data_IF_395105222528
#
_entry.id   IF_395105222528
#
_cell.length_a   1.000
_cell.length_b   1.000
_cell.length_c   1.000
_cell.angle_alpha   90.00
_cell.angle_beta   90.00
_cell.angle_gamma   90.00
#
_symmetry.space_group_name_H-M   'P 1'
#
loop_
_entity.id
_entity.type
_entity.pdbx_description
1 polymer ?
#
# COMPACT_ATOMS: atom_id res chain seq x y z
N UNK A 1 6.92 -31.86 9.52
CA UNK A 1 6.43 -30.54 9.74
C UNK A 1 6.39 -29.43 9.25
N UNK A 2 5.19 -29.15 8.17
CA UNK A 2 5.28 -28.24 7.44
C UNK A 2 4.17 -26.97 7.68
N UNK A 3 5.06 -26.18 9.15
CA UNK A 3 4.42 -24.95 8.78
C UNK A 3 5.69 -23.65 7.93
N UNK A 4 5.41 -23.72 6.54
CA UNK A 4 6.35 -22.78 5.94
C UNK A 4 5.81 -21.61 6.17
N UNK A 5 6.31 -20.97 7.23
CA UNK A 5 5.46 -19.51 7.58
C UNK A 5 6.12 -18.94 6.06
N UNK A 6 4.70 -19.20 5.11
CA UNK A 6 4.70 -17.81 3.99
C UNK A 6 5.14 -16.45 4.67
N UNK A 7 6.29 -15.87 4.05
CA UNK A 7 6.41 -14.88 4.81
C UNK A 7 5.59 -13.84 4.53
N UNK A 8 4.63 -13.21 5.06
CA UNK A 8 3.60 -12.28 4.72
C UNK A 8 4.40 -11.55 4.07
N UNK A 9 4.28 -11.13 3.39
CA UNK A 9 4.56 -10.14 2.13
C UNK A 9 4.35 -8.98 3.23
N UNK A 10 4.86 -7.69 3.05
CA UNK A 10 4.81 -7.04 3.50
C UNK A 10 5.33 -5.60 2.84
N UNK A 11 4.57 -4.25 2.87
CA UNK A 11 4.64 -2.91 2.19
C UNK A 11 6.29 -2.85 2.20
N UNK A 12 6.88 -2.69 1.34
CA UNK A 12 8.06 -1.87 1.43
C UNK A 12 8.10 -0.68 0.34
N UNK A 13 7.63 -0.28 -0.86
CA UNK A 13 7.28 0.49 -1.62
C UNK A 13 5.61 1.19 -2.01
N UNK A 14 5.33 2.51 -2.00
CA UNK A 14 4.33 3.41 -2.84
C UNK A 14 4.68 4.23 -3.93
N UNK A 15 3.75 4.22 -4.66
CA UNK A 15 3.90 5.02 -5.58
C UNK A 15 2.47 5.54 -5.56
N UNK A 16 2.23 6.70 -6.53
CA UNK A 16 0.97 7.48 -6.72
C UNK A 16 1.29 7.86 -8.38
N UNK A 17 -0.08 7.94 -8.70
CA UNK A 17 -0.36 8.50 -9.96
C UNK A 17 -1.63 9.98 -10.18
N UNK A 18 -2.05 10.08 -10.54
CA UNK A 18 -3.15 11.08 -10.99
C UNK A 18 -4.76 10.41 -10.42
N UNK A 19 -4.99 8.39 -10.23
CA UNK A 19 -5.83 8.38 -10.26
C UNK A 19 -5.96 7.20 -9.15
N UNK A 20 -4.42 6.51 -8.95
CA UNK A 20 -4.68 5.52 -8.62
C UNK A 20 -2.99 5.14 -7.39
N UNK A 21 -2.78 4.56 -6.51
CA UNK A 21 -1.75 3.85 -5.51
C UNK A 21 -1.60 2.43 -6.01
N UNK A 22 0.11 2.75 -6.30
CA UNK A 22 0.80 1.53 -6.31
C UNK A 22 1.71 0.96 -5.32
N UNK A 23 1.12 -0.37 -4.53
CA UNK A 23 1.87 -0.71 -3.15
C UNK A 23 2.79 -1.69 -3.52
N UNK A 24 4.12 -1.71 -3.23
CA UNK A 24 4.77 -3.03 -4.11
C UNK A 24 5.40 -3.81 -2.76
N UNK A 25 5.11 -4.52 -2.48
CA UNK A 25 5.45 -6.00 -1.57
C UNK A 25 6.44 -6.26 -1.60
N UNK A 26 6.93 -7.10 -0.18
CA UNK A 26 9.01 -7.63 -0.06
C UNK A 26 8.55 -8.71 -0.84
N UNK A 27 7.01 -9.64 -1.69
CA UNK A 27 7.31 -11.10 -1.94
C UNK A 27 7.70 -10.47 -3.51
N UNK A 28 7.33 -9.27 -4.24
CA UNK A 28 7.71 -8.51 -5.53
C UNK A 28 6.16 -8.82 -6.18
N UNK A 29 4.84 -8.47 -5.45
CA UNK A 29 3.68 -8.33 -6.13
C UNK A 29 3.06 -6.88 -5.86
N UNK A 30 2.61 -6.48 -6.77
CA UNK A 30 2.54 -4.63 -6.38
C UNK A 30 0.41 -5.09 -6.63
N UNK A 31 0.17 -4.29 -5.53
CA UNK A 31 -0.95 -3.99 -5.21
C UNK A 31 -1.66 -2.46 -5.54
N UNK A 32 -2.78 -2.74 -6.77
CA UNK A 32 -3.37 -1.11 -6.80
C UNK A 32 -4.40 -0.72 -6.37
N UNK A 33 -4.77 0.67 -5.77
CA UNK A 33 -5.83 0.80 -5.58
C UNK A 33 -6.22 2.18 -6.34
N UNK A 34 -7.55 2.55 -6.42
CA UNK A 34 -7.70 4.05 -6.87
C UNK A 34 -7.79 5.00 -5.52
N UNK A 35 -7.30 5.78 -5.85
CA UNK A 35 -6.82 7.18 -5.01
C UNK A 35 -8.19 7.71 -4.24
N UNK A 36 -8.95 7.34 -5.13
CA UNK A 36 -10.87 7.73 -4.82
C UNK A 36 -11.10 7.38 -4.14
N UNK A 37 -10.46 5.98 -3.72
CA UNK A 37 -10.49 5.05 -1.85
C UNK A 37 -10.34 5.93 -0.73
N UNK A 38 -9.18 7.02 -1.19
CA UNK A 38 -8.51 7.68 0.06
C UNK A 38 -8.48 9.10 -0.38
N UNK A 39 -9.87 9.49 0.22
CA UNK A 39 -9.76 10.91 0.11
C UNK A 39 -8.80 11.94 0.59
N UNK A 40 -8.59 11.23 1.56
CA UNK A 40 -6.99 12.29 2.32
C UNK A 40 -5.97 11.97 2.07
N UNK A 41 -6.06 11.02 0.93
CA UNK A 41 -4.31 10.87 -0.02
C UNK A 41 -4.57 11.89 -1.00
N UNK A 42 -5.74 11.11 -1.83
CA UNK A 42 -6.34 12.34 -3.04
C UNK A 42 -6.15 13.94 -3.41
N UNK A 43 -6.22 14.65 -1.83
CA UNK A 43 -6.13 15.78 -1.77
C UNK A 43 -4.90 16.06 -0.56
N UNK A 44 -4.29 15.52 -0.60
CA UNK A 44 -2.92 15.68 0.10
C UNK A 44 -1.68 15.87 -1.04
N UNK A 45 -1.14 17.06 -0.47
CA UNK A 45 0.30 17.33 -1.19
C UNK A 45 1.21 16.22 -1.69
N UNK A 46 1.95 16.02 -2.49
CA UNK A 46 2.79 15.14 -3.25
C UNK A 46 3.86 14.89 -1.95
N UNK A 47 4.09 15.74 -1.04
CA UNK A 47 5.10 16.15 -0.17
C UNK A 47 4.48 15.19 0.79
N UNK A 48 3.38 15.17 1.48
CA UNK A 48 2.77 14.85 2.78
C UNK A 48 2.56 13.23 2.31
N UNK A 49 2.03 12.76 0.66
CA UNK A 49 2.04 11.58 0.14
C UNK A 49 3.53 11.10 -0.05
N UNK A 50 4.28 11.60 -0.09
CA UNK A 50 6.13 10.83 0.10
C UNK A 50 6.39 10.67 1.34
N UNK A 51 5.47 11.52 2.31
CA UNK A 51 5.77 10.79 3.86
C UNK A 51 5.47 9.97 4.28
N UNK A 52 5.51 8.51 3.60
CA UNK A 52 4.61 7.14 4.18
C UNK A 52 5.73 6.61 5.23
N UNK A 53 5.16 5.89 6.31
CA UNK A 53 5.93 4.97 6.95
C UNK A 53 5.24 3.78 6.80
N UNK A 54 6.29 2.56 6.74
CA UNK A 54 5.65 1.36 6.36
C UNK A 54 6.16 0.63 7.74
N UNK A 55 5.01 -0.09 7.65
CA UNK A 55 4.35 -0.91 8.74
C UNK A 55 4.73 -2.40 8.53
N UNK A 56 4.95 -3.06 9.43
CA UNK A 56 4.79 -4.94 8.71
C UNK A 56 3.32 -5.25 8.96
N UNK A 57 2.43 -4.46 8.79
CA UNK A 57 1.20 -4.57 8.53
C UNK A 57 0.13 -3.69 8.18
N UNK A 58 1.08 -2.74 7.79
CA UNK A 58 0.39 -1.29 6.73
C UNK A 58 1.20 -0.46 6.22
N UNK A 59 0.51 0.80 6.24
CA UNK A 59 1.34 2.13 5.57
C UNK A 59 0.59 3.25 6.47
N UNK A 60 1.16 3.89 6.98
CA UNK A 60 0.88 5.24 7.59
C UNK A 60 1.14 6.75 7.10
N UNK A 61 0.61 7.83 6.68
CA UNK A 61 0.67 8.92 6.93
C UNK A 61 0.36 10.00 7.95
N UNK A 62 1.48 10.03 8.67
CA UNK A 62 1.38 11.44 9.72
C UNK A 62 0.65 12.56 9.59
N UNK A 63 1.19 13.07 8.37
CA UNK A 63 0.93 14.50 8.10
C UNK A 63 -0.76 14.37 7.76
N UNK A 64 -1.31 13.28 6.78
CA UNK A 64 -2.58 13.21 6.32
C UNK A 64 -3.69 12.89 7.09
N UNK A 65 -3.07 12.32 8.78
CA UNK A 65 -3.56 11.34 9.57
C UNK A 65 -4.22 10.11 8.95
N UNK A 66 -3.79 9.50 8.14
CA UNK A 66 -4.14 7.94 6.83
C UNK A 66 -3.50 7.06 7.83
N UNK A 67 -4.31 5.77 7.74
CA UNK A 67 -3.46 4.80 7.87
C UNK A 67 -4.49 3.53 7.02
N UNK A 68 -3.83 2.74 6.15
CA UNK A 68 -4.10 1.94 4.82
C UNK A 68 -3.47 0.25 5.83
N UNK A 69 -4.17 -0.28 6.36
CA UNK A 69 -3.96 -1.93 6.26
C UNK A 69 -3.31 -2.40 4.64
N UNK A 70 -2.64 -3.57 5.11
CA UNK A 70 -2.08 -4.67 4.41
C UNK A 70 -3.30 -5.50 3.93
N UNK A 71 -4.01 -5.73 4.90
CA UNK A 71 -5.45 -6.71 4.38
C UNK A 71 -6.36 -5.83 3.85
N UNK A 72 -6.90 -4.33 3.94
CA UNK A 72 -7.96 -3.91 3.40
C UNK A 72 -7.43 -3.78 1.89
N UNK A 73 -5.99 -3.49 1.64
CA UNK A 73 -5.40 -3.28 0.44
C UNK A 73 -5.30 -4.43 0.14
N UNK A 74 -5.46 -5.39 0.32
CA UNK A 74 -5.04 -7.04 -0.68
C UNK A 74 -6.77 -7.41 -1.01
N UNK A 75 -7.54 -7.04 0.06
CA UNK A 75 -8.69 -7.35 -0.41
C UNK A 75 -10.22 -6.50 -1.01
N UNK A 76 -9.37 -5.56 -0.90
CA UNK A 76 -9.76 -4.12 -2.41
C UNK A 76 -8.74 -4.39 -3.54
N UNK A 77 -7.39 -4.61 -3.40
CA UNK A 77 -6.61 -4.75 -4.54
C UNK A 77 -7.00 -5.84 -5.47
N UNK A 78 -6.65 -5.72 -6.53
CA UNK A 78 -6.71 -7.15 -8.07
C UNK A 78 -5.18 -6.91 -7.43
N UNK A 79 -4.10 -7.88 -7.08
CA UNK A 79 -2.98 -8.43 -7.54
C UNK A 79 -2.70 -8.44 -8.50
N UNK A 80 -2.18 -7.76 -8.86
CA UNK A 80 -1.18 -7.74 -10.59
C UNK A 80 -0.26 -8.34 -10.24
N UNK A 81 -0.17 -9.64 -10.81
CA UNK A 81 1.34 -10.99 -10.88
C UNK A 81 2.11 -10.22 -11.80
N UNK A 82 3.32 -10.31 -10.97
CA UNK A 82 4.67 -9.49 -12.75
C UNK A 82 4.75 -10.88 -12.96
N UNK A 83 4.19 -11.09 -14.19
CA UNK A 83 4.61 -12.24 -15.28
C UNK A 83 6.01 -12.50 -15.24
#
# INVERSE_FOLDING_TARGET
MSANASARASPNEVDFDEDAMWVGLTDGRTLGAPLAWFPRLKNGLPEERAAVTFSAFGLHWEALDEDISDVDLQERSGSLGNP
#
